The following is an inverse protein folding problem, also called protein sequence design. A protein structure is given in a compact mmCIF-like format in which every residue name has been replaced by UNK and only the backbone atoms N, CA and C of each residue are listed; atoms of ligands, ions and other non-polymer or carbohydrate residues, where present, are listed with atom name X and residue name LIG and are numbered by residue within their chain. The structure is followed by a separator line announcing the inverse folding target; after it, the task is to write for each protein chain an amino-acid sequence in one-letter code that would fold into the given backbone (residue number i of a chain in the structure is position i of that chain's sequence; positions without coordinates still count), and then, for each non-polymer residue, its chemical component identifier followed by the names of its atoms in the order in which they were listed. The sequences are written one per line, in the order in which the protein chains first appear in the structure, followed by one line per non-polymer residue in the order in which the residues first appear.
data_IF_852397163585
#
_entry.id   IF_852397163585
#
_cell.length_a   1.000
_cell.length_b   1.000
_cell.length_c   1.000
_cell.angle_alpha   90.00
_cell.angle_beta   90.00
_cell.angle_gamma   90.00
#
_symmetry.space_group_name_H-M   'P 1'
#
loop_
_entity.id
_entity.type
_entity.pdbx_description
1 polymer ?
#
# COMPACT_ATOMS: atom_id res chain seq x y z
N UNK A 1 0.23 3.38 -11.39
CA UNK A 1 1.36 3.70 -11.42
C UNK A 1 0.96 4.78 -12.23
N UNK A 2 1.37 6.21 -11.92
CA UNK A 2 1.11 7.63 -12.63
C UNK A 2 2.47 8.54 -12.85
N UNK A 3 3.48 8.76 -13.70
CA UNK A 3 4.37 9.57 -14.01
C UNK A 3 4.03 10.30 -15.46
N UNK A 4 5.05 11.34 -15.21
CA UNK A 4 4.91 11.90 -16.18
C UNK A 4 6.34 13.15 -17.17
N UNK A 5 6.34 13.65 -18.21
CA UNK A 5 7.65 14.49 -18.60
C UNK A 5 8.77 13.66 -18.94
N UNK A 6 8.40 12.25 -19.59
CA UNK A 6 8.92 11.15 -20.25
C UNK A 6 8.94 11.81 -21.98
N UNK A 7 9.62 11.23 -22.55
CA UNK A 7 9.64 11.37 -24.52
C UNK A 7 8.37 10.66 -24.57
N UNK A 8 7.83 10.97 -25.80
CA UNK A 8 6.65 10.44 -26.18
C UNK A 8 6.96 8.91 -26.79
N UNK A 9 6.00 8.29 -26.79
CA UNK A 9 6.01 7.03 -27.57
C UNK A 9 7.63 6.14 -27.57
N UNK A 10 8.24 6.64 -26.22
CA UNK A 10 9.53 5.43 -25.53
C UNK A 10 9.08 4.97 -24.93
N UNK A 11 9.72 4.02 -24.38
CA UNK A 11 9.59 2.86 -23.24
C UNK A 11 10.59 3.19 -22.07
N UNK A 12 10.09 3.07 -21.17
CA UNK A 12 10.17 3.68 -19.94
C UNK A 12 10.06 2.42 -18.74
N UNK A 13 11.08 2.20 -17.85
CA UNK A 13 11.13 1.09 -16.71
C UNK A 13 10.85 1.55 -15.68
N UNK A 14 10.14 0.30 -15.08
CA UNK A 14 9.65 0.73 -13.92
C UNK A 14 10.37 -0.47 -13.03
N UNK A 15 10.81 0.39 -11.59
CA UNK A 15 11.85 -0.30 -11.04
C UNK A 15 11.47 -0.28 -9.28
N UNK A 16 11.80 -1.07 -8.18
CA UNK A 16 11.66 -0.56 -6.77
C UNK A 16 12.96 0.03 -6.41
N UNK A 17 12.99 0.55 -5.54
CA UNK A 17 14.37 1.29 -5.44
C UNK A 17 14.83 0.60 -3.99
N UNK A 18 14.30 0.14 -2.90
CA UNK A 18 14.83 -0.17 -1.55
C UNK A 18 15.25 -1.64 -1.76
N UNK A 19 14.74 -2.75 -2.53
CA UNK A 19 15.30 -3.75 -3.17
C UNK A 19 15.13 -3.73 -4.54
N UNK A 20 16.42 -3.71 -4.95
CA UNK A 20 16.36 -3.01 -6.49
C UNK A 20 15.85 -3.88 -7.56
N UNK A 21 14.78 -3.98 -8.23
CA UNK A 21 14.65 -5.02 -9.17
C UNK A 21 13.27 -4.89 -9.80
N UNK A 22 12.97 -4.35 -11.27
CA UNK A 22 12.54 -4.50 -12.27
C UNK A 22 11.07 -4.65 -12.03
N UNK A 23 10.15 -3.97 -12.01
CA UNK A 23 8.26 -4.76 -11.90
C UNK A 23 7.71 -4.85 -13.05
N UNK A 24 8.62 -3.80 -14.15
CA UNK A 24 7.68 -3.89 -15.72
C UNK A 24 8.47 -2.62 -16.47
N UNK A 25 7.68 -2.47 -17.46
CA UNK A 25 8.56 -1.32 -18.25
C UNK A 25 6.96 -0.60 -18.83
N UNK A 26 6.67 0.23 -19.16
CA UNK A 26 5.53 1.15 -20.27
C UNK A 26 5.63 1.43 -21.03
N UNK A 27 5.17 2.35 -22.14
CA UNK A 27 5.28 3.12 -22.62
C UNK A 27 4.79 4.18 -22.48
N UNK A 28 5.29 5.23 -22.53
CA UNK A 28 5.08 6.84 -22.67
C UNK A 28 4.09 7.42 -23.60
N UNK A 29 2.95 7.82 -23.30
CA UNK A 29 1.88 8.10 -24.69
C UNK A 29 2.35 9.30 -24.73
N UNK A 30 2.03 10.27 -26.34
CA UNK A 30 1.96 11.02 -27.16
C UNK A 30 1.99 12.63 -26.23
N UNK A 31 1.63 12.74 -24.71
CA UNK A 31 1.71 13.48 -24.42
C UNK A 31 2.98 13.05 -23.27
N UNK A 32 4.11 11.98 -23.41
CA UNK A 32 4.89 11.70 -22.35
C UNK A 32 4.36 11.57 -20.51
N UNK A 33 3.39 11.10 -20.77
CA UNK A 33 2.78 10.32 -19.48
C UNK A 33 3.00 8.81 -19.47
N UNK A 34 2.62 8.04 -18.92
CA UNK A 34 2.80 7.10 -18.06
C UNK A 34 1.71 6.76 -17.01
N UNK A 35 0.81 5.32 -17.39
CA UNK A 35 0.20 4.99 -16.65
C UNK A 35 0.24 3.56 -16.96
N UNK A 36 0.51 2.76 -15.57
CA UNK A 36 1.15 1.37 -15.72
C UNK A 36 0.25 0.94 -14.35
N UNK A 37 0.22 -0.45 -14.54
CA UNK A 37 -0.22 -1.59 -13.15
C UNK A 37 0.83 -2.37 -13.08
N UNK A 38 1.85 -2.40 -12.05
CA UNK A 38 2.82 -3.31 -11.74
C UNK A 38 2.39 -4.72 -10.46
N UNK A 39 2.38 -5.21 -10.90
CA UNK A 39 2.94 -6.63 -9.62
C UNK A 39 3.73 -6.36 -8.33
N UNK A 40 3.23 -5.96 -7.16
CA UNK A 40 4.63 -5.82 -6.03
C UNK A 40 5.17 -7.79 -5.77
N UNK A 41 6.46 -7.44 -5.57
CA UNK A 41 7.20 -8.66 -4.78
C UNK A 41 6.27 -8.92 -3.69
N UNK A 42 6.06 -10.42 -3.46
CA UNK A 42 5.44 -10.80 -2.61
C UNK A 42 6.22 -10.89 -1.46
N UNK A 43 7.77 -11.01 -1.58
CA UNK A 43 8.47 -11.13 -0.85
C UNK A 43 9.62 -9.41 0.26
N UNK A 44 8.67 -8.51 -0.59
CA UNK A 44 8.94 -7.12 -0.20
C UNK A 44 8.49 -6.67 1.32
N UNK A 45 9.96 -6.47 2.06
CA UNK A 45 8.99 -6.18 3.48
C UNK A 45 7.86 -5.18 3.75
N UNK A 46 7.49 -5.35 4.69
CA UNK A 46 6.58 -4.46 5.65
C UNK A 46 7.44 -3.02 5.73
N UNK A 47 6.52 -1.66 4.78
CA UNK A 47 6.92 -0.76 5.19
C UNK A 47 7.21 0.24 3.82
N UNK A 48 7.58 1.58 4.21
CA UNK A 48 7.69 2.85 2.99
C UNK A 48 8.78 1.92 2.10
N UNK A 49 8.55 2.20 0.54
CA UNK A 49 9.35 2.04 -0.48
C UNK A 49 8.85 2.90 -1.59
N UNK A 50 10.17 3.17 -2.55
CA UNK A 50 10.08 3.82 -3.24
C UNK A 50 9.91 2.92 -5.24
N UNK A 51 8.75 3.21 -5.67
CA UNK A 51 8.72 2.55 -7.09
C UNK A 51 9.56 3.91 -8.15
N UNK A 52 10.08 3.38 -8.31
CA UNK A 52 11.01 5.02 -9.68
C UNK A 52 10.28 4.61 -11.04
N UNK A 53 10.35 5.07 -11.75
CA UNK A 53 9.86 5.30 -13.37
C UNK A 53 11.41 5.94 -14.00
N UNK A 54 12.25 5.03 -14.53
CA UNK A 54 13.29 5.93 -15.20
C UNK A 54 13.06 5.60 -16.99
N UNK A 55 13.30 6.00 -17.57
CA UNK A 55 13.02 6.63 -18.91
C UNK A 55 14.35 8.20 -19.07
N UNK A 56 14.08 8.53 -20.67
CA UNK A 56 14.74 9.52 -21.14
C UNK A 56 13.06 10.53 -20.98
N UNK A 57 13.13 11.76 -20.63
CA UNK A 57 13.19 12.58 -20.41
C UNK A 57 12.31 13.85 -21.43
N UNK A 58 11.55 14.35 -22.10
CA UNK A 58 10.92 15.63 -23.14
C UNK A 58 12.48 16.31 -23.05
N UNK A 59 12.92 16.66 -22.94
CA UNK A 59 14.32 17.58 -22.77
C UNK A 59 15.51 16.28 -23.10
N UNK A 60 15.55 15.54 -23.31
CA UNK A 60 16.36 14.55 -24.10
C UNK A 60 17.32 13.45 -22.79
N UNK A 61 16.71 14.17 -21.46
CA UNK A 61 17.99 13.41 -20.55
C UNK A 61 17.57 12.33 -19.72
N UNK A 62 18.23 11.82 -18.97
CA UNK A 62 17.66 10.95 -17.81
C UNK A 62 16.73 11.33 -17.11
N UNK A 63 15.47 10.85 -16.94
CA UNK A 63 14.63 11.16 -15.99
C UNK A 63 13.92 10.20 -15.09
N UNK A 64 13.97 10.49 -13.71
CA UNK A 64 13.07 9.22 -12.92
C UNK A 64 12.22 10.12 -11.89
N UNK A 65 10.92 9.63 -11.74
CA UNK A 65 10.10 9.52 -11.44
C UNK A 65 9.96 8.86 -10.02
N UNK A 66 9.61 9.55 -8.52
CA UNK A 66 9.72 8.76 -7.61
C UNK A 66 8.22 8.25 -6.92
N UNK A 67 7.43 7.02 -6.59
CA UNK A 67 6.41 7.23 -6.23
C UNK A 67 6.48 6.18 -4.86
N UNK A 68 5.94 6.69 -3.66
CA UNK A 68 5.98 6.47 -2.73
C UNK A 68 4.71 4.77 -2.39
N UNK A 69 5.28 3.99 -1.80
CA UNK A 69 4.83 3.20 -2.14
C UNK A 69 4.52 2.43 -0.54
N UNK A 70 3.29 2.50 0.60
CA UNK A 70 3.06 1.87 1.33
C UNK A 70 2.70 0.12 1.60
N UNK A 71 4.04 -0.61 1.81
CA UNK A 71 3.49 -1.98 2.16
C UNK A 71 3.17 -2.56 3.27
N UNK A 72 1.84 -2.64 3.47
CA UNK A 72 0.99 -2.47 4.78
C UNK A 72 1.46 -4.43 5.63
N UNK A 73 2.01 -4.34 6.61
CA UNK A 73 1.75 -6.09 7.34
C UNK A 73 0.64 -6.76 6.46
N UNK A 74 0.86 -7.74 6.54
CA UNK A 74 -0.32 -8.95 6.57
C UNK A 74 -0.72 -9.31 7.68
N UNK A 75 -1.75 -8.82 8.33
CA UNK A 75 -2.93 -8.81 9.46
C UNK A 75 -3.06 -10.24 9.61
N UNK A 76 -2.83 -11.18 10.88
CA UNK A 76 -2.69 -12.37 10.90
C UNK A 76 -4.42 -12.44 11.20
N UNK A 77 -5.10 -13.76 11.33
CA UNK A 77 -6.35 -13.96 11.96
C UNK A 77 -6.96 -13.79 13.03
N UNK A 78 -5.50 -13.68 13.79
CA UNK A 78 -5.62 -13.07 15.61
C UNK A 78 -6.00 -11.70 15.55
N UNK A 79 -6.12 -10.74 14.93
CA UNK A 79 -6.06 -9.60 14.81
C UNK A 79 -7.86 -9.00 15.09
N UNK A 80 -8.54 -10.53 14.16
CA UNK A 80 -9.82 -10.59 14.10
C UNK A 80 -10.31 -11.65 15.44
N UNK A 81 -9.69 -12.31 15.93
CA UNK A 81 -9.77 -12.71 17.28
C UNK A 81 -9.87 -11.84 18.37
N UNK A 82 -9.08 -10.69 18.44
CA UNK A 82 -9.41 -9.67 19.68
C UNK A 82 -10.17 -9.04 19.84
N UNK A 83 -10.71 -8.79 18.09
CA UNK A 83 -11.54 -7.76 17.93
C UNK A 83 -13.08 -8.18 18.65
N UNK A 84 -13.52 -9.77 17.99
CA UNK A 84 -14.34 -10.14 18.22
C UNK A 84 -14.69 -11.01 19.86
N UNK A 85 -13.51 -11.04 20.91
CA UNK A 85 -13.09 -11.21 21.58
C UNK A 85 -13.79 -10.02 22.31
N UNK A 86 -13.27 -8.94 22.33
CA UNK A 86 -14.00 -7.10 23.07
C UNK A 86 -15.64 -6.95 23.16
N UNK A 87 -16.02 -7.40 21.87
CA UNK A 87 -17.38 -7.51 21.80
C UNK A 87 -18.32 -8.48 22.53
N UNK A 88 -17.54 -9.36 22.61
CA UNK A 88 -18.38 -10.57 23.81
C UNK A 88 -18.04 -10.19 25.23
N UNK A 89 -16.90 -9.40 25.55
CA UNK A 89 -16.59 -9.25 26.97
C UNK A 89 -17.62 -8.14 26.96
N UNK A 90 -17.85 -6.89 26.36
CA UNK A 90 -18.76 -5.45 26.15
C UNK A 90 -20.52 -6.39 26.79
N UNK A 91 -20.80 -7.19 25.36
CA UNK A 91 -22.08 -7.71 25.61
C UNK A 91 -22.51 -8.40 27.00
N UNK A 92 -21.51 -9.25 27.29
CA UNK A 92 -21.82 -10.39 28.95
C UNK A 92 -21.26 -9.31 30.02
N UNK A 93 -20.53 -8.34 29.79
CA UNK A 93 -20.56 -6.92 31.17
C UNK A 93 -21.70 -6.68 31.32
N UNK A 94 -22.15 -6.38 30.50
CA UNK A 94 -23.95 -5.41 30.22
C UNK A 94 -25.00 -6.70 30.86
N UNK A 95 -25.05 -7.95 30.60
CA UNK A 95 -25.63 -8.72 30.81
C UNK A 95 -25.67 -9.39 32.86
N UNK A 96 -24.44 -8.96 33.05
CA UNK A 96 -24.18 -9.54 34.90
C UNK A 96 -24.69 -8.54 35.51
N UNK A 97 -24.75 -7.34 35.52
CA UNK A 97 -25.13 -6.06 36.09
C UNK A 97 -25.97 -6.88 37.43
N UNK A 98 -25.67 -6.96 38.54
CA UNK A 98 -26.81 -7.57 39.50
C UNK A 98 -27.52 -6.84 40.14
N UNK A 99 -29.05 -6.90 39.74
CA UNK A 99 -30.11 -6.36 40.39
C UNK A 99 -29.45 -6.21 41.98
N UNK A 100 -28.70 -5.21 42.68
CA UNK A 100 -28.42 -5.06 44.18
C UNK A 100 -30.11 -5.10 44.43
N UNK A 101 -30.70 -5.67 45.13
CA UNK A 101 -32.15 -5.64 45.80
C UNK A 101 -31.93 -5.06 46.90
N UNK A 102 -32.28 -3.78 46.84
CA UNK A 102 -32.22 -2.64 48.11
C UNK A 102 -33.26 -3.04 49.16
N UNK A 103 -32.92 -4.11 50.23
CA UNK A 103 -34.10 -4.27 50.83
C UNK A 103 -33.59 -3.54 52.18
N UNK A 104 -34.64 -2.56 52.88
CA UNK A 104 -34.85 -1.52 53.40
C UNK A 104 -35.11 -2.41 54.49
N UNK A 105 -34.41 -2.27 55.53
CA UNK A 105 -34.30 -2.04 57.03
C UNK A 105 -33.33 -0.89 58.36
#
# INVERSE_FOLDING_TARGET
MDADGFLPATEVVILIESDPRVLGSALADDEGRVSALVRLPSDLPAGEHHAVVLGQGADGTVRAVAVEVQVLPRGGPWLYAILGLGVVMVLTGVALRPWRRRDAG
#
